data_IF_005258266527
#
_entry.id   IF_005258266527
#
_cell.length_a   1.000
_cell.length_b   1.000
_cell.length_c   1.000
_cell.angle_alpha   90.00
_cell.angle_beta   90.00
_cell.angle_gamma   90.00
#
_symmetry.space_group_name_H-M   'P 1'
#
loop_
_entity.id
_entity.type
_entity.pdbx_description
1 polymer ?
#
# COMPACT_ATOMS: atom_id res chain seq x y z
N UNK A 1 -2.48 13.02 -24.14
CA UNK A 1 -0.91 12.68 -24.70
C UNK A 1 -0.70 12.18 -25.77
N UNK A 2 -0.47 10.44 -26.40
CA UNK A 2 -0.47 10.33 -27.83
C UNK A 2 -1.15 10.83 -28.68
N UNK A 3 -2.24 11.25 -28.35
CA UNK A 3 -3.21 11.65 -29.28
C UNK A 3 -3.08 12.90 -29.87
N UNK A 4 -3.16 14.13 -28.85
CA UNK A 4 -2.26 15.63 -28.38
C UNK A 4 -0.91 15.71 -29.58
N UNK A 5 0.16 14.88 -28.89
CA UNK A 5 1.21 15.02 -29.46
C UNK A 5 1.55 14.62 -30.97
N UNK A 6 0.54 13.45 -31.62
CA UNK A 6 0.49 13.45 -32.83
C UNK A 6 0.04 14.45 -33.70
N UNK A 7 -0.98 15.04 -33.07
CA UNK A 7 -1.89 16.11 -33.69
C UNK A 7 -0.54 17.56 -33.88
N UNK A 8 0.09 17.66 -32.69
CA UNK A 8 1.21 18.84 -32.14
C UNK A 8 2.34 18.54 -33.06
N UNK A 9 2.71 17.43 -33.05
CA UNK A 9 4.23 16.78 -33.60
C UNK A 9 4.40 15.77 -34.64
N UNK A 10 3.56 15.10 -34.81
CA UNK A 10 3.21 14.25 -35.90
C UNK A 10 3.07 12.39 -35.28
N UNK A 11 2.96 11.78 -35.95
CA UNK A 11 2.60 10.05 -35.44
C UNK A 11 3.93 9.86 -34.88
N UNK A 12 4.72 9.57 -35.95
CA UNK A 12 5.87 9.01 -35.37
C UNK A 12 6.62 9.48 -34.20
N UNK A 13 6.78 11.10 -34.08
CA UNK A 13 7.39 11.67 -33.08
C UNK A 13 6.84 11.03 -31.59
N UNK A 14 5.56 11.65 -32.33
CA UNK A 14 4.72 10.61 -30.75
C UNK A 14 4.96 9.64 -30.02
N UNK A 15 5.04 8.55 -31.32
CA UNK A 15 5.08 6.82 -30.41
C UNK A 15 6.30 6.70 -30.28
N UNK A 16 7.35 7.12 -30.81
CA UNK A 16 9.02 7.63 -30.27
C UNK A 16 8.84 8.17 -28.55
N UNK A 17 8.47 9.08 -28.53
CA UNK A 17 7.95 10.08 -27.49
C UNK A 17 7.60 9.26 -26.25
N UNK A 18 6.52 8.61 -26.59
CA UNK A 18 5.55 7.71 -25.55
C UNK A 18 6.63 6.30 -25.66
N UNK A 19 7.42 5.77 -26.23
CA UNK A 19 8.15 4.44 -25.63
C UNK A 19 9.36 5.30 -24.88
N UNK A 20 10.13 6.44 -25.04
CA UNK A 20 11.33 7.21 -24.77
C UNK A 20 10.95 6.94 -23.07
N UNK A 21 9.53 8.28 -22.94
CA UNK A 21 8.48 8.15 -21.38
C UNK A 21 8.30 6.43 -20.80
N UNK A 22 8.08 5.81 -21.67
CA UNK A 22 8.26 4.02 -21.33
C UNK A 22 9.47 3.23 -20.49
N UNK A 23 10.33 3.72 -21.29
CA UNK A 23 11.66 3.08 -21.11
C UNK A 23 12.46 4.29 -19.65
N UNK A 24 11.92 5.55 -19.42
CA UNK A 24 12.01 6.40 -18.48
C UNK A 24 11.20 6.06 -16.96
N UNK A 25 10.56 5.07 -17.34
CA UNK A 25 9.31 4.33 -16.25
C UNK A 25 8.09 5.29 -15.65
N UNK A 26 8.04 6.21 -16.81
CA UNK A 26 6.84 6.97 -16.67
C UNK A 26 5.41 6.41 -16.08
N UNK A 27 4.92 5.33 -16.63
CA UNK A 27 3.61 4.17 -16.08
C UNK A 27 3.85 4.28 -14.88
N UNK A 28 5.41 3.79 -13.98
CA UNK A 28 5.75 3.14 -13.12
C UNK A 28 5.19 4.34 -12.13
N UNK A 29 5.26 5.83 -12.55
CA UNK A 29 5.62 6.91 -11.71
C UNK A 29 4.01 7.19 -11.47
N UNK A 30 3.31 7.25 -12.90
CA UNK A 30 1.99 7.77 -12.54
C UNK A 30 1.46 6.59 -11.68
N UNK A 31 1.54 5.53 -12.01
CA UNK A 31 0.25 4.75 -11.10
C UNK A 31 0.76 4.81 -9.73
N UNK A 32 1.99 4.92 -9.32
CA UNK A 32 2.23 5.41 -8.07
C UNK A 32 1.93 7.03 -7.52
N UNK A 33 1.91 7.66 -8.46
CA UNK A 33 1.53 9.14 -7.81
C UNK A 33 0.38 8.82 -7.77
N UNK A 34 -0.41 8.36 -8.53
CA UNK A 34 -2.32 8.25 -8.99
C UNK A 34 -2.63 7.44 -7.65
N UNK A 35 -1.69 6.37 -6.93
CA UNK A 35 -2.18 5.49 -5.94
C UNK A 35 -1.91 6.59 -4.66
N UNK A 36 -1.06 7.33 -4.41
CA UNK A 36 -1.30 7.98 -3.36
C UNK A 36 -1.96 9.39 -3.49
N UNK A 37 -2.05 9.69 -4.69
CA UNK A 37 -3.32 10.88 -4.66
C UNK A 37 -5.11 10.48 -4.26
N UNK A 38 -4.99 9.23 -4.73
CA UNK A 38 -6.19 9.00 -4.32
C UNK A 38 -6.30 8.61 -2.88
N UNK A 39 -5.83 7.78 -2.51
CA UNK A 39 -5.45 6.89 -0.70
C UNK A 39 -5.91 8.35 -0.27
N UNK A 40 -4.75 9.30 -0.23
CA UNK A 40 -4.91 10.43 0.81
C UNK A 40 -5.83 11.19 0.42
N UNK A 41 -6.70 11.87 -1.36
CA UNK A 41 -7.91 11.83 -1.35
C UNK A 41 -8.97 11.34 -0.19
N UNK A 42 -9.29 10.25 -0.75
CA UNK A 42 -9.88 8.90 -0.13
C UNK A 42 -10.10 9.50 1.63
N UNK A 43 -9.11 9.46 2.31
CA UNK A 43 -8.85 9.77 3.93
C UNK A 43 -9.51 10.45 4.06
N UNK A 44 -9.03 12.34 3.04
CA UNK A 44 -9.44 13.41 3.81
C UNK A 44 -11.46 13.56 3.72
N UNK A 45 -11.69 13.02 2.35
CA UNK A 45 -13.21 12.69 2.24
C UNK A 45 -14.06 12.22 3.83
N UNK A 46 -13.32 10.97 4.00
CA UNK A 46 -13.86 10.00 4.65
C UNK A 46 -13.71 10.28 6.19
N UNK A 47 -12.84 10.99 6.49
CA UNK A 47 -11.86 10.94 8.06
C UNK A 47 -11.97 12.91 8.22
N UNK A 48 -11.26 13.60 7.10
CA UNK A 48 -10.51 14.88 7.35
C UNK A 48 -9.25 14.83 7.98
N UNK A 49 -8.69 15.79 8.53
CA UNK A 49 -7.77 15.54 9.38
C UNK A 49 -6.42 15.90 8.02
N UNK A 50 -6.45 16.74 7.08
CA UNK A 50 -5.74 17.02 5.97
C UNK A 50 -4.41 17.47 7.21
N UNK A 51 -2.81 16.53 7.06
CA UNK A 51 -1.37 16.85 7.51
C UNK A 51 -0.38 18.06 6.64
N UNK A 52 -0.27 19.06 6.76
CA UNK A 52 0.68 19.61 5.93
C UNK A 52 1.72 18.57 6.22
N UNK A 53 2.65 18.56 5.23
CA UNK A 53 4.19 17.92 5.35
C UNK A 53 5.02 19.39 4.63
N UNK A 54 5.80 20.00 5.04
CA UNK A 54 6.94 20.48 4.66
C UNK A 54 7.45 20.05 3.20
N UNK A 55 7.29 20.88 2.03
CA UNK A 55 8.06 20.66 0.72
C UNK A 55 9.25 21.38 1.50
N UNK A 56 10.51 20.60 1.39
CA UNK A 56 11.73 20.34 1.67
C UNK A 56 12.29 22.02 0.69
N UNK A 57 13.14 23.01 0.56
CA UNK A 57 13.60 24.16 -0.43
C UNK A 57 14.75 23.16 -1.35
N UNK A 58 14.94 22.79 -1.95
CA UNK A 58 16.11 22.42 -2.64
C UNK A 58 16.24 21.21 -3.36
N UNK A 59 17.16 20.61 -4.70
CA UNK A 59 17.22 19.75 -5.12
C UNK A 59 18.56 18.16 -4.09
N UNK A 60 17.04 17.93 -3.58
CA UNK A 60 17.54 16.55 -2.65
C UNK A 60 18.11 15.61 -2.91
N UNK A 61 19.52 15.44 -3.26
CA UNK A 61 19.66 14.34 -3.63
C UNK A 61 19.71 12.96 -2.44
N UNK A 62 19.14 12.91 -1.67
CA UNK A 62 19.47 12.19 -0.43
C UNK A 62 18.60 10.71 -0.75
N UNK A 63 19.01 9.70 -0.28
CA UNK A 63 18.92 8.58 -0.37
C UNK A 63 18.04 8.61 1.26
N UNK A 64 16.16 7.90 0.81
CA UNK A 64 15.30 7.88 1.71
C UNK A 64 15.63 6.71 2.41
N UNK A 65 15.95 6.20 4.27
CA UNK A 65 15.89 4.87 4.16
C UNK A 65 14.88 4.25 4.26
N UNK A 66 14.38 2.80 3.82
CA UNK A 66 13.60 2.01 3.99
C UNK A 66 12.44 2.24 5.01
N UNK A 67 12.97 2.42 6.76
CA UNK A 67 11.85 2.62 7.47
C UNK A 67 11.14 3.55 7.10
N UNK A 68 11.96 5.30 6.52
CA UNK A 68 11.20 6.46 6.03
C UNK A 68 9.98 5.94 4.86
N UNK A 69 10.37 5.22 3.91
CA UNK A 69 9.62 4.86 3.21
C UNK A 69 7.91 3.97 3.51
N UNK A 70 8.46 3.11 4.08
CA UNK A 70 7.86 1.98 4.89
C UNK A 70 7.12 3.19 5.34
N UNK A 71 7.07 3.77 6.24
CA UNK A 71 6.23 5.15 6.83
C UNK A 71 5.12 5.94 6.39
N UNK A 72 5.69 6.12 5.07
CA UNK A 72 5.10 7.18 3.64
C UNK A 72 4.30 5.91 3.31
N UNK A 73 4.38 4.85 3.26
CA UNK A 73 3.95 4.25 1.59
C UNK A 73 3.37 2.81 2.11
N UNK A 74 3.20 2.38 3.09
CA UNK A 74 2.43 1.22 4.09
C UNK A 74 1.08 1.01 3.79
N UNK A 75 0.35 1.73 3.97
CA UNK A 75 -1.16 2.01 3.99
C UNK A 75 -1.42 2.32 2.42
N UNK A 76 -0.74 3.40 2.06
CA UNK A 76 -1.04 3.70 0.68
C UNK A 76 -0.78 2.67 -0.38
N UNK A 77 0.20 1.79 -0.63
CA UNK A 77 0.66 1.28 -1.41
C UNK A 77 1.29 -0.01 -1.12
N UNK A 78 2.07 -0.49 -0.05
CA UNK A 78 2.79 -1.65 -0.23
C UNK A 78 1.64 -2.67 0.57
N UNK A 79 0.65 -2.56 1.58
CA UNK A 79 -0.21 -3.26 1.88
C UNK A 79 -1.36 -3.41 0.76
N UNK A 80 -1.76 -2.72 0.16
CA UNK A 80 -2.45 -3.33 -0.73
C UNK A 80 -2.00 -3.57 -2.39
N UNK A 81 -0.89 -3.58 -2.45
CA UNK A 81 -0.25 -4.64 -3.01
C UNK A 81 0.41 -6.14 -2.92
N UNK A 82 0.30 -6.23 -1.48
CA UNK A 82 0.79 -7.37 -0.91
C UNK A 82 -0.69 -7.99 -1.02
N UNK A 83 -1.62 -7.26 -0.86
CA UNK A 83 -3.14 -7.47 -1.05
C UNK A 83 -3.97 -8.20 -2.25
N UNK A 84 -3.84 -7.63 -2.94
CA UNK A 84 -3.55 -7.73 -4.36
C UNK A 84 -2.72 -8.69 -4.91
N UNK A 85 -1.84 -8.70 -4.59
CA UNK A 85 -0.86 -10.12 -5.15
C UNK A 85 -0.73 -11.32 -4.46
N UNK A 86 -1.62 -11.42 -3.33
CA UNK A 86 -2.13 -12.80 -2.49
C UNK A 86 -3.48 -12.57 -3.24
N UNK A 87 -4.47 -12.11 -3.72
CA UNK A 87 -5.75 -12.62 -4.42
C UNK A 87 -5.04 -13.35 -5.93
N UNK A 88 -4.36 -12.69 -6.64
CA UNK A 88 -4.00 -12.79 -7.62
C UNK A 88 -3.32 -14.00 -7.86
N UNK A 89 -2.40 -14.73 -6.81
CA UNK A 89 -2.26 -15.84 -6.47
C UNK A 89 -3.17 -16.92 -6.55
N UNK A 90 -3.72 -16.69 -5.03
CA UNK A 90 -5.17 -17.51 -5.08
C UNK A 90 -6.22 -17.63 -6.62
N UNK A 91 -6.17 -16.71 -6.87
CA UNK A 91 -6.90 -16.84 -8.50
C UNK A 91 -5.98 -17.52 -9.58
N UNK A 92 -4.83 -17.73 -9.54
CA UNK A 92 -4.05 -18.34 -10.11
C UNK A 92 -4.26 -19.50 -9.97
N UNK A 93 -4.10 -20.17 -8.20
CA UNK A 93 -3.99 -21.52 -8.37
C UNK A 93 -5.33 -22.08 -7.67
N UNK A 94 -6.54 -21.79 -8.04
CA UNK A 94 -8.21 -21.94 -7.78
C UNK A 94 -9.01 -21.65 -9.06
N UNK A 95 -8.71 -21.28 -10.03
CA UNK A 95 -9.76 -20.91 -11.37
C UNK A 95 -9.38 -21.86 -12.15
N UNK A 96 -10.17 -22.24 -12.49
CA UNK A 96 -10.18 -23.23 -14.09
C UNK A 96 -9.73 -22.08 -15.54
N UNK A 97 -9.99 -21.03 -15.22
CA UNK A 97 -10.13 -19.79 -16.30
C UNK A 97 -8.33 -19.65 -16.24
N UNK A 98 -7.62 -19.64 -14.92
CA UNK A 98 -6.31 -19.74 -14.83
C UNK A 98 -5.32 -20.79 -15.48
N UNK A 99 -6.32 -22.32 -15.70
CA UNK A 99 -5.84 -23.16 -16.62
C UNK A 99 -5.48 -22.70 -17.51
N UNK A 100 -5.86 -21.65 -18.63
CA UNK A 100 -5.20 -21.66 -19.72
C UNK A 100 -4.43 -20.21 -19.23
N UNK A 101 -2.69 -20.40 -19.17
CA UNK A 101 -1.72 -18.86 -19.11
C UNK A 101 -2.00 -18.16 -19.99
N UNK A 102 -2.39 -18.01 -20.83
CA UNK A 102 -2.79 -16.78 -22.11
C UNK A 102 -4.14 -16.24 -21.71
N UNK A 103 -5.41 -16.99 -21.31
CA UNK A 103 -5.80 -16.35 -20.83
C UNK A 103 -5.71 -15.47 -19.51
N UNK A 104 -4.99 -15.80 -18.54
CA UNK A 104 -4.80 -15.69 -17.60
C UNK A 104 -3.85 -14.42 -17.88
N UNK A 105 -2.82 -14.39 -18.71
CA UNK A 105 -1.51 -13.36 -18.07
C UNK A 105 -2.86 -12.13 -18.77
N UNK A 106 -3.49 -12.52 -20.13
CA UNK A 106 -4.27 -11.27 -20.68
C UNK A 106 -4.88 -10.74 -19.69
N UNK A 107 -5.93 -10.50 -18.69
CA UNK A 107 -6.90 -10.43 -18.37
C UNK A 107 -6.16 -10.02 -16.68
N UNK A 108 -4.91 -10.58 -16.33
CA UNK A 108 -4.49 -10.19 -14.86
C UNK A 108 -2.98 -9.19 -15.41
N UNK A 109 -2.46 -9.06 -16.22
CA UNK A 109 -1.30 -8.31 -16.43
C UNK A 109 -1.39 -6.69 -15.85
N UNK A 110 -2.40 -6.66 -15.86
CA UNK A 110 -2.45 -4.90 -15.18
C UNK A 110 -2.53 -4.59 -13.87
N UNK A 111 -3.32 -5.56 -13.19
CA UNK A 111 -3.41 -5.85 -11.77
C UNK A 111 -1.83 -6.35 -11.29
N UNK A 112 -1.08 -6.93 -11.96
CA UNK A 112 0.42 -7.72 -11.15
C UNK A 112 1.29 -6.56 -11.76
N UNK A 113 1.06 -5.16 -12.93
CA UNK A 113 1.93 -4.02 -13.19
C UNK A 113 1.53 -2.95 -11.71
N UNK A 114 0.25 -3.29 -11.53
CA UNK A 114 0.05 -2.36 -10.27
C UNK A 114 0.65 -2.24 -8.97
N UNK A 115 0.81 -4.02 -8.96
CA UNK A 115 1.46 -4.54 -7.51
C UNK A 115 2.87 -4.25 -7.75
N UNK A 116 3.45 -4.44 -9.06
CA UNK A 116 4.82 -4.11 -9.14
C UNK A 116 5.10 -2.89 -9.04
N UNK A 117 4.52 -1.55 -9.51
CA UNK A 117 4.58 -0.53 -9.19
C UNK A 117 4.59 -0.25 -7.86
N UNK A 118 3.69 -0.95 -7.12
CA UNK A 118 3.59 -0.11 -5.99
C UNK A 118 4.29 -0.58 -5.48
N UNK A 119 5.31 -1.39 -5.09
CA UNK A 119 6.07 -1.81 -4.33
C UNK A 119 7.01 -1.53 -4.89
N UNK A 120 7.56 -1.71 -5.96
CA UNK A 120 9.31 -0.95 -6.55
C UNK A 120 9.27 0.50 -6.49
N UNK A 121 8.03 1.26 -7.06
CA UNK A 121 8.57 3.08 -7.29
C UNK A 121 9.24 3.76 -6.35
N UNK A 122 9.22 3.35 -4.69
CA UNK A 122 9.22 4.10 -3.85
C UNK A 122 11.35 3.89 -3.94
N UNK A 123 11.57 2.45 -4.30
CA UNK A 123 13.27 2.56 -4.65
C UNK A 123 13.96 3.09 -5.78
N UNK A 124 13.02 2.64 -7.03
CA UNK A 124 13.26 2.85 -8.44
C UNK A 124 13.64 4.75 -8.42
N UNK A 125 12.89 5.22 -7.29
CA UNK A 125 12.72 7.11 -7.77
C UNK A 125 13.55 7.32 -6.25
N UNK A 126 14.18 6.54 -5.60
CA UNK A 126 15.01 6.81 -4.55
C UNK A 126 16.35 6.86 -5.04
N UNK A 127 17.26 7.94 -4.60
CA UNK A 127 18.96 8.37 -5.05
C UNK A 127 19.02 6.39 -4.25
N UNK A 128 20.19 5.72 -4.94
CA UNK A 128 20.85 4.99 -4.76
C UNK A 128 19.99 3.55 -3.43
N UNK A 129 18.80 3.45 -4.44
CA UNK A 129 17.85 3.06 -3.58
C UNK A 129 17.87 1.21 -4.40
N UNK A 130 18.72 0.73 -5.09
CA UNK A 130 19.53 -0.19 -5.42
C UNK A 130 20.57 -0.31 -4.94
N UNK A 131 21.09 -0.07 -4.17
CA UNK A 131 22.95 -0.19 -3.64
C UNK A 131 22.60 -1.45 -2.54
N UNK A 132 23.45 -2.24 -2.78
CA UNK A 132 23.48 -3.63 -1.74
C UNK A 132 23.73 -3.45 -0.17
N UNK A 133 24.89 -2.32 -0.40
CA UNK A 133 25.04 -2.13 1.18
C UNK A 133 24.36 -0.97 1.78
N UNK A 134 23.56 -0.24 1.26
CA UNK A 134 22.55 0.36 1.72
C UNK A 134 21.05 -0.39 2.10
N UNK A 135 20.92 -0.91 1.53
CA UNK A 135 20.06 -2.51 1.38
C UNK A 135 19.81 -2.88 2.47
N UNK A 136 21.29 -3.22 2.96
CA UNK A 136 21.23 -3.79 4.01
C UNK A 136 21.37 -2.84 5.38
N UNK A 137 21.80 -1.84 5.25
CA UNK A 137 21.50 -0.61 6.86
C UNK A 137 20.06 -0.71 6.65
N UNK A 138 19.35 -0.48 5.40
CA UNK A 138 17.86 0.11 5.38
C UNK A 138 17.08 -0.92 6.39
N UNK A 139 17.63 -2.21 6.14
CA UNK A 139 17.13 -3.34 6.88
C UNK A 139 17.22 -3.22 7.99
N UNK A 140 18.30 -3.42 8.30
CA UNK A 140 19.06 -2.92 9.38
C UNK A 140 18.23 -1.88 10.51
N UNK A 141 18.37 -0.82 9.78
CA UNK A 141 17.07 0.31 10.83
C UNK A 141 16.23 -0.22 10.35
N UNK A 142 15.27 -0.03 9.82
CA UNK A 142 14.23 -1.10 10.02
C UNK A 142 14.02 -1.73 11.42
N UNK A 143 14.38 -2.55 11.20
CA UNK A 143 14.54 -3.59 12.21
C UNK A 143 14.70 -2.82 13.47
N UNK A 144 15.50 -2.21 13.58
CA UNK A 144 15.99 -1.31 14.73
C UNK A 144 14.32 -0.36 15.36
N UNK A 145 14.23 0.31 14.32
CA UNK A 145 12.47 0.92 14.34
C UNK A 145 11.55 0.05 14.53
N UNK A 146 11.33 -1.33 14.55
CA UNK A 146 9.84 -1.96 14.84
C UNK A 146 10.10 -2.23 16.18
N UNK A 147 11.02 -2.54 16.75
CA UNK A 147 11.53 -3.19 18.16
C UNK A 147 11.98 -2.37 19.23
N UNK A 148 12.16 -0.87 18.37
CA UNK A 148 12.32 0.49 19.81
C UNK A 148 11.38 0.64 20.51
N UNK A 149 11.59 0.57 21.77
CA UNK A 149 10.83 0.42 23.04
C UNK A 149 11.02 2.01 23.80
N UNK A 150 10.37 2.88 23.74
CA UNK A 150 10.84 4.21 24.15
C UNK A 150 9.55 5.00 24.00
N UNK A 151 9.55 6.35 25.86
CA UNK A 151 8.01 6.06 26.23
C UNK A 151 7.68 7.80 25.42
N UNK A 152 8.64 8.53 24.94
CA UNK A 152 8.65 9.82 24.24
C UNK A 152 9.39 9.61 22.53
N UNK A 153 9.13 8.30 21.91
CA UNK A 153 9.51 8.30 21.14
C UNK A 153 8.88 9.00 20.04
N UNK A 154 9.02 9.18 18.81
CA UNK A 154 8.69 9.67 17.92
C UNK A 154 8.45 8.71 16.83
N UNK A 155 7.48 8.92 15.85
CA UNK A 155 6.78 8.14 14.83
C UNK A 155 8.20 7.85 13.89
N UNK A 156 8.91 8.48 13.51
CA UNK A 156 10.17 8.20 12.95
C UNK A 156 11.26 7.36 14.16
N UNK A 157 11.32 7.35 15.06
CA UNK A 157 11.87 6.34 16.14
C UNK A 157 11.38 5.17 16.43
N UNK A 158 10.23 5.36 16.35
CA UNK A 158 8.80 3.94 17.10
C UNK A 158 7.98 3.31 15.94
N UNK A 159 7.96 2.62 16.04
CA UNK A 159 6.88 1.71 14.91
C UNK A 159 5.75 2.13 15.86
N UNK A 160 5.68 1.76 16.97
CA UNK A 160 5.03 1.99 18.03
C UNK A 160 3.63 3.26 18.22
N UNK A 161 4.83 4.53 17.90
CA UNK A 161 4.28 5.43 18.00
C UNK A 161 3.97 6.23 16.50
N UNK A 162 4.17 5.37 15.54
CA UNK A 162 3.88 5.65 13.97
C UNK A 162 2.50 5.22 14.05
N UNK A 163 2.16 3.52 14.62
CA UNK A 163 1.68 2.55 14.13
C UNK A 163 0.20 3.27 15.02
N UNK A 164 0.12 3.78 16.52
CA UNK A 164 -1.08 4.87 16.93
C UNK A 164 -0.75 6.20 15.80
N UNK A 165 0.02 6.80 15.82
CA UNK A 165 -0.50 8.12 14.59
C UNK A 165 -1.17 7.58 13.20
N UNK A 166 -0.71 6.71 12.91
CA UNK A 166 -1.63 6.16 11.41
C UNK A 166 -2.83 5.87 11.90
N UNK A 167 -3.23 5.33 12.77
CA UNK A 167 -5.08 4.78 12.77
C UNK A 167 -5.75 6.22 13.42
N UNK A 168 -4.94 7.13 14.13
CA UNK A 168 -5.69 8.57 14.76
C UNK A 168 -7.17 8.86 13.98
N UNK A 169 -7.33 8.83 12.56
CA UNK A 169 -8.30 9.15 12.28
C UNK A 169 -9.58 7.92 11.87
N UNK A 170 -9.00 6.85 11.93
CA UNK A 170 -10.27 5.81 12.38
C UNK A 170 -11.29 5.98 13.44
N UNK A 171 -10.27 6.61 14.75
CA UNK A 171 -11.17 6.45 15.80
C UNK A 171 -12.09 7.78 15.97
N UNK A 172 -12.67 8.89 15.01
CA UNK A 172 -13.62 9.71 14.44
C UNK A 172 -14.60 8.72 14.00
N UNK A 173 -13.98 7.83 13.12
CA UNK A 173 -15.32 6.88 12.25
C UNK A 173 -15.57 5.72 13.24
N UNK A 174 -14.95 5.01 13.83
CA UNK A 174 -15.72 4.21 15.00
C UNK A 174 -16.35 4.71 15.87
N UNK A 175 -16.33 6.48 16.35
CA UNK A 175 -17.70 7.07 17.36
C UNK A 175 -18.75 7.34 16.39
N UNK A 176 -18.48 7.44 14.66
CA UNK A 176 -19.45 7.57 13.88
C UNK A 176 -20.43 6.53 13.67
N UNK A 177 -19.56 5.42 13.76
CA UNK A 177 -20.19 3.78 13.44
C UNK A 177 -21.02 3.50 14.49
N UNK A 178 -20.34 3.61 15.89
CA UNK A 178 -20.78 3.62 17.13
C UNK A 178 -21.91 4.01 17.47
N UNK A 179 -22.05 5.38 17.19
CA UNK A 179 -23.44 6.38 17.28
C UNK A 179 -24.47 5.83 16.08
N UNK A 180 -24.40 5.73 15.17
CA UNK A 180 -25.21 4.70 14.03
C UNK A 180 -25.81 3.60 14.53
N UNK A 181 -24.88 2.59 14.94
CA UNK A 181 -24.85 1.43 15.93
C UNK A 181 -26.11 1.49 16.53
N UNK A 182 -25.75 2.70 17.52
CA UNK A 182 -26.54 3.03 19.26
C UNK A 182 -27.76 3.76 18.65
N UNK A 183 -28.10 4.23 17.56
CA UNK A 183 -29.46 4.87 17.15
C UNK A 183 -29.72 3.73 16.55
N UNK A 184 -29.31 2.89 15.78
CA UNK A 184 -30.16 1.71 15.04
C UNK A 184 -30.60 0.56 16.36
N UNK A 185 -29.78 0.41 17.62
CA UNK A 185 -30.10 -0.48 18.43
C UNK A 185 -31.32 0.20 19.17
N UNK A 186 -31.20 1.59 19.56
CA UNK A 186 -32.36 2.13 19.92
C UNK A 186 -34.02 1.93 19.54
N UNK A 187 -33.09 1.92 17.96
CA UNK A 187 -34.44 1.58 16.96
C UNK A 187 -35.54 0.18 16.61
N UNK A 188 -34.33 -1.29 17.51
CA UNK A 188 -34.63 -1.99 16.78
C UNK A 188 -34.36 -2.95 18.60
N UNK A 189 -33.90 -2.82 19.83
CA UNK A 189 -34.01 -3.27 20.85
C UNK A 189 -35.21 -3.72 21.73
N UNK A 190 -36.20 -3.79 21.36
CA UNK A 190 -37.35 -4.59 21.29
C UNK A 190 -37.29 -5.94 21.96
N UNK A 191 -36.09 -6.69 22.36
CA UNK A 191 -36.62 -7.31 23.69
C UNK A 191 -35.79 -9.21 22.87
N UNK A 192 -34.74 -9.88 23.53
CA UNK A 192 -34.95 -11.06 24.09
C UNK A 192 -33.68 -11.82 23.92
N UNK A 193 -32.65 -12.07 25.08
CA UNK A 193 -31.89 -13.46 25.58
C UNK A 193 -31.49 -14.22 24.83
N UNK A 194 -32.81 -15.15 24.35
CA UNK A 194 -33.29 -16.51 23.84
C UNK A 194 -32.57 -16.41 22.32
N UNK A 195 -32.95 -15.31 21.18
CA UNK A 195 -32.73 -15.15 19.95
C UNK A 195 -31.24 -15.24 20.18
N UNK A 196 -30.53 -14.43 21.07
CA UNK A 196 -29.22 -14.29 20.37
C UNK A 196 -28.56 -15.59 20.84
N UNK A 197 -28.67 -16.32 22.25
CA UNK A 197 -28.16 -18.14 21.98
C UNK A 197 -28.87 -19.04 20.97
N UNK A 198 -30.00 -18.97 20.61
CA UNK A 198 -30.69 -19.43 19.30
C UNK A 198 -29.67 -18.89 17.69
N UNK A 199 -29.56 -17.94 17.51
CA UNK A 199 -28.43 -17.27 16.70
C UNK A 199 -27.12 -17.66 16.48
N UNK A 200 -26.55 -17.60 17.91
CA UNK A 200 -25.42 -18.44 17.93
C UNK A 200 -24.78 -19.96 18.16
N UNK A 201 -26.61 -20.63 18.56
CA UNK A 201 -26.42 -22.40 18.13
C UNK A 201 -26.57 -22.32 16.39
N UNK A 202 -27.01 -21.43 15.83
CA UNK A 202 -27.64 -21.70 14.63
C UNK A 202 -25.69 -21.54 13.65
N UNK A 203 -25.29 -20.60 14.08
CA UNK A 203 -24.27 -20.23 13.62
C UNK A 203 -23.39 -21.11 13.48
N UNK A 204 -23.14 -21.72 14.94
CA UNK A 204 -22.33 -22.76 14.81
C UNK A 204 -22.73 -24.48 14.41
N UNK A 205 -24.28 -24.48 14.27
CA UNK A 205 -24.32 -25.70 13.63
C UNK A 205 -24.30 -25.59 12.10
N UNK A 206 -25.03 -24.27 11.50
CA UNK A 206 -24.07 -24.44 10.34
C UNK A 206 -22.72 -24.16 9.56
N UNK A 207 -21.87 -23.50 10.78
CA UNK A 207 -20.61 -23.78 10.82
C UNK A 207 -19.78 -25.06 10.38
N UNK A 208 -20.74 -25.68 11.23
CA UNK A 208 -20.07 -27.61 11.28
C UNK A 208 -20.84 -27.95 10.12
N UNK A 209 -21.83 -27.68 9.82
CA UNK A 209 -22.41 -28.35 8.31
C UNK A 209 -21.91 -28.18 7.39
N UNK A 210 -21.28 -26.99 7.19
CA UNK A 210 -20.30 -26.55 6.01
C UNK A 210 -19.05 -26.87 6.41
N UNK A 211 -18.48 -27.45 7.69
CA UNK A 211 -17.02 -27.76 7.26
C UNK A 211 -17.34 -29.28 7.13
N UNK A 212 -18.22 -29.55 7.69
CA UNK A 212 -18.73 -31.30 7.33
C UNK A 212 -19.17 -31.76 5.43
N UNK A 213 -19.56 -30.59 5.27
CA UNK A 213 -20.22 -30.44 3.64
C UNK A 213 -18.83 -30.56 3.28
N UNK A 214 -17.68 -29.37 3.31
CA UNK A 214 -16.87 -29.15 2.55
C UNK A 214 -16.01 -30.23 2.78
N UNK A 215 -15.33 -30.98 3.59
CA UNK A 215 -15.22 -32.78 3.96
C UNK A 215 -15.60 -33.31 3.41
N UNK A 216 -16.75 -33.38 2.74
CA UNK A 216 -17.10 -34.31 2.17
C UNK A 216 -17.18 -34.45 0.78
N UNK A 217 -17.20 -32.91 0.61
CA UNK A 217 -17.17 -32.60 -1.17
C UNK A 217 -16.27 -32.22 -1.73
N UNK A 218 -14.80 -31.99 -1.08
CA UNK A 218 -13.87 -31.50 -1.32
C UNK A 218 -12.87 -32.61 -1.25
N UNK A 219 -11.58 -33.49 -2.47
CA UNK A 219 -10.56 -34.06 -1.97
C UNK A 219 -9.39 -33.15 -1.92
N UNK A 220 -9.27 -33.20 -0.28
CA UNK A 220 -8.60 -32.40 -0.20
C UNK A 220 -7.07 -32.56 -0.68
N UNK A 221 -5.91 -31.80 -1.18
CA UNK A 221 -4.98 -31.74 -2.15
C UNK A 221 -3.95 -30.62 -1.11
N UNK A 222 -2.59 -31.29 -1.05
CA UNK A 222 -1.33 -30.39 -0.72
C UNK A 222 -1.72 -29.25 -0.77
N UNK A 223 -2.04 -28.58 -2.00
CA UNK A 223 -2.05 -27.05 -2.57
C UNK A 223 -2.98 -26.11 -2.21
N UNK A 224 -4.50 -27.11 -1.20
CA UNK A 224 -5.17 -26.04 -0.69
C UNK A 224 -4.93 -25.97 0.76
N UNK A 225 -3.75 -26.81 1.55
CA UNK A 225 -3.02 -26.47 2.62
C UNK A 225 -2.36 -24.49 2.31
N UNK A 226 -1.34 -25.16 1.52
CA UNK A 226 -0.67 -23.56 1.09
C UNK A 226 -1.88 -22.60 0.39
N UNK A 227 -2.57 -22.50 -0.21
CA UNK A 227 -3.56 -21.68 -0.32
C UNK A 227 -4.02 -20.87 0.71
N UNK A 228 -4.91 -21.88 2.21
CA UNK A 228 -5.52 -21.60 2.96
C UNK A 228 -4.44 -21.24 3.84
N UNK A 229 -3.13 -21.13 3.74
CA UNK A 229 -2.03 -20.42 4.60
C UNK A 229 -1.72 -18.76 3.86
N UNK A 230 -1.88 -18.68 2.25
CA UNK A 230 -1.94 -17.53 1.80
C UNK A 230 -3.69 -16.29 2.15
N UNK A 231 -4.54 -17.06 2.38
CA UNK A 231 -5.83 -16.41 2.89
C UNK A 231 -5.29 -16.13 4.21
N UNK A 232 -4.84 -16.28 5.25
CA UNK A 232 -4.30 -16.28 6.59
C UNK A 232 -3.99 -14.83 6.89
N UNK A 233 -2.77 -14.67 6.04
CA UNK A 233 -2.39 -13.12 5.31
C UNK A 233 -3.63 -11.64 5.29
N UNK A 234 -4.59 -12.18 4.14
CA UNK A 234 -5.62 -10.63 3.94
C UNK A 234 -6.33 -11.10 5.30
N UNK A 235 -6.82 -12.15 5.78
CA UNK A 235 -7.57 -12.80 6.73
C UNK A 235 -7.24 -12.03 8.39
N UNK A 236 -6.05 -12.29 8.48
CA UNK A 236 -5.44 -11.98 9.64
C UNK A 236 -5.48 -10.50 9.62
N UNK A 237 -4.89 -9.69 8.72
CA UNK A 237 -4.82 -8.16 8.69
C UNK A 237 -6.31 -7.75 8.69
N UNK A 238 -6.87 -8.72 8.07
CA UNK A 238 -8.36 -7.77 8.35
C UNK A 238 -8.85 -7.77 9.57
N UNK A 239 -9.05 -8.57 10.17
CA UNK A 239 -9.19 -9.09 12.15
C UNK A 239 -8.16 -7.52 12.85
N UNK A 240 -6.94 -7.56 12.29
CA UNK A 240 -6.18 -6.21 13.03
C UNK A 240 -7.09 -5.00 12.52
N UNK A 241 -7.93 -4.76 11.47
CA UNK A 241 -8.26 -3.81 11.11
C UNK A 241 -9.61 -3.78 11.55
N UNK A 242 -10.55 -4.55 11.75
CA UNK A 242 -11.55 -4.72 12.80
C UNK A 242 -11.23 -4.38 13.97
N UNK A 243 -10.39 -4.97 14.75
CA UNK A 243 -9.62 -4.41 15.86
C UNK A 243 -8.95 -2.75 16.20
N UNK A 244 -8.68 -2.78 15.04
CA UNK A 244 -8.31 -0.73 14.89
C UNK A 244 -9.50 -0.14 15.18
N UNK A 245 -10.52 -0.52 14.47
CA UNK A 245 -12.12 0.13 14.51
C UNK A 245 -12.26 -0.02 16.03
N UNK A 246 -12.48 -1.04 16.60
CA UNK A 246 -12.42 -1.21 18.07
C UNK A 246 -11.53 -0.77 18.92
N UNK A 247 -10.65 -0.19 18.78
CA UNK A 247 -9.53 0.37 19.48
C UNK A 247 -10.13 0.99 20.78
N UNK A 248 -11.18 2.40 20.60
CA UNK A 248 -11.43 2.86 21.91
C UNK A 248 -11.97 1.20 23.18
N UNK A 249 -12.63 0.87 22.70
CA UNK A 249 -13.19 -0.51 23.60
C UNK A 249 -12.02 -1.89 23.99
N UNK A 250 -11.21 -1.96 23.16
CA UNK A 250 -10.27 -3.27 23.38
C UNK A 250 -8.72 -2.44 23.82
N UNK A 251 -8.58 -1.11 24.12
CA UNK A 251 -7.09 -0.43 24.34
C UNK A 251 -7.41 -0.67 26.00
N UNK A 252 -8.20 -0.98 26.50
CA UNK A 252 -7.88 -1.03 28.09
C UNK A 252 -8.19 -2.65 28.56
N UNK A 253 -7.77 -3.39 27.42
CA UNK A 253 -7.92 -4.96 27.88
C UNK A 253 -6.52 -5.37 27.26
N UNK A 254 -6.03 -6.56 27.96
CA UNK A 254 -5.06 -7.56 27.63
C UNK A 254 -5.18 -7.57 25.97
N UNK A 255 -6.10 -7.97 25.23
CA UNK A 255 -6.56 -8.08 24.07
C UNK A 255 -5.61 -7.26 23.00
N UNK A 256 -5.50 -6.21 23.53
CA UNK A 256 -4.73 -5.23 22.56
C UNK A 256 -3.44 -5.23 22.41
N UNK A 257 -2.82 -5.54 23.45
CA UNK A 257 -1.87 -5.59 23.72
C UNK A 257 -0.77 -6.93 22.26
N UNK A 258 -2.43 -7.76 22.65
CA UNK A 258 -2.17 -9.10 21.46
C UNK A 258 -2.12 -8.55 20.16
N UNK A 259 -3.40 -7.78 19.83
CA UNK A 259 -3.85 -7.38 18.86
C UNK A 259 -2.54 -6.12 18.31
N UNK A 260 -1.27 -5.70 18.48
CA UNK A 260 -0.35 -4.42 18.67
C UNK A 260 0.91 -5.18 18.68
N UNK A 261 1.32 -6.72 19.00
CA UNK A 261 1.96 -7.84 19.19
C UNK A 261 1.88 -8.27 17.52
N UNK A 262 0.46 -9.00 16.80
CA UNK A 262 -0.17 -9.38 15.99
C UNK A 262 0.22 -8.21 14.43
N UNK A 263 -0.24 -7.23 14.93
CA UNK A 263 0.27 -5.92 13.92
C UNK A 263 1.80 -5.57 13.77
N UNK A 264 2.41 -5.39 14.62
CA UNK A 264 3.96 -5.67 14.67
C UNK A 264 4.41 -6.53 13.95
N UNK A 265 4.19 -7.99 13.66
CA UNK A 265 4.58 -8.93 13.35
C UNK A 265 4.14 -9.15 11.78
N UNK A 266 2.79 -8.49 11.11
CA UNK A 266 2.39 -8.21 9.88
C UNK A 266 2.77 -6.88 9.09
N UNK A 267 2.85 -5.79 10.30
CA UNK A 267 4.17 -4.66 9.53
C UNK A 267 5.48 -5.44 9.07
N UNK A 268 6.49 -6.33 10.21
CA UNK A 268 7.22 -6.67 9.51
C UNK A 268 7.19 -7.57 8.58
N UNK A 269 6.23 -8.63 9.06
CA UNK A 269 6.73 -9.76 7.45
C UNK A 269 6.65 -8.72 6.36
N UNK A 270 5.37 -7.80 6.22
CA UNK A 270 5.59 -6.75 4.86
C UNK A 270 6.49 -6.25 4.45
N UNK A 271 6.76 -5.64 5.35
CA UNK A 271 8.52 -5.24 5.01
C UNK A 271 9.57 -5.73 4.55
N UNK A 272 9.73 -7.63 5.12
CA UNK A 272 10.32 -8.33 4.10
C UNK A 272 9.44 -8.60 3.28
N UNK A 273 8.56 -9.06 2.79
CA UNK A 273 7.89 -9.09 1.54
C UNK A 273 8.64 -8.05 0.43
N UNK A 274 8.80 -6.51 0.83
CA UNK A 274 8.71 -5.37 0.24
C UNK A 274 10.40 -5.53 -0.33
N UNK A 275 11.51 -5.46 0.84
CA UNK A 275 12.73 -5.82 0.71
C UNK A 275 13.19 -7.09 0.14
N UNK A 276 12.74 -7.70 -0.02
CA UNK A 276 13.20 -8.69 -0.65
C UNK A 276 13.42 -8.93 -2.24
N UNK A 277 12.50 -8.08 -3.07
CA UNK A 277 13.00 -8.03 -4.21
C UNK A 277 13.64 -7.04 -4.62
N UNK A 278 13.99 -5.83 -3.71
CA UNK A 278 14.79 -4.74 -3.39
C UNK A 278 15.89 -5.45 -3.65
N UNK A 279 16.01 -5.93 -2.64
CA UNK A 279 17.73 -6.67 -1.68
C UNK A 279 18.26 -7.69 -2.93
N UNK A 280 17.24 -8.44 -3.96
CA UNK A 280 17.41 -9.09 -5.18
C UNK A 280 18.44 -7.99 -6.42
N UNK A 281 17.03 -7.00 -6.40
CA UNK A 281 17.58 -5.51 -7.62
C UNK A 281 18.83 -5.71 -7.04
N UNK A 282 19.35 -5.32 -5.97
CA UNK A 282 20.93 -4.37 -5.46
C UNK A 282 21.68 -5.36 -5.34
N UNK A 283 21.46 -6.94 -5.56
CA UNK A 283 22.40 -7.52 -5.90
C UNK A 283 23.05 -7.57 -7.17
N UNK A 284 22.15 -7.65 -8.27
CA UNK A 284 22.48 -7.27 -9.67
C UNK A 284 23.31 -6.59 -10.23
N UNK A 285 24.65 -6.57 -10.80
CA UNK A 285 25.43 -6.21 -11.42
C UNK A 285 24.89 -5.12 -12.02
N UNK A 286 25.57 -3.85 -12.29
CA UNK A 286 24.89 -2.86 -13.08
C UNK A 286 23.42 -2.58 -12.62
N UNK A 287 22.57 -3.03 -11.80
CA UNK A 287 21.08 -2.83 -11.97
C UNK A 287 21.13 -0.95 -11.30
N UNK A 288 21.70 -0.88 -10.52
CA UNK A 288 22.10 0.52 -9.43
C UNK A 288 22.61 1.73 -10.57
N UNK A 289 23.61 1.37 -11.48
CA UNK A 289 24.39 1.88 -12.57
C UNK A 289 22.91 2.81 -13.34
N UNK A 290 22.43 1.85 -14.08
CA UNK A 290 21.09 1.77 -14.62
C UNK A 290 19.69 2.77 -13.76
N UNK A 291 19.71 2.84 -13.06
CA UNK A 291 18.69 3.69 -12.16
C UNK A 291 19.32 5.13 -12.13
N UNK A 292 20.74 5.04 -11.38
CA UNK A 292 21.19 6.63 -11.45
C UNK A 292 20.92 7.11 -12.87
N UNK A 293 21.48 6.06 -13.57
CA UNK A 293 21.34 6.94 -15.22
C UNK A 293 20.09 7.07 -15.56
N UNK A 294 18.71 6.64 -15.40
CA UNK A 294 17.68 7.17 -15.89
C UNK A 294 17.13 8.65 -15.14
N UNK A 295 17.68 8.24 -13.71
CA UNK A 295 17.21 9.09 -12.89
C UNK A 295 18.19 10.51 -12.78
N UNK A 296 19.43 10.72 -13.41
CA UNK A 296 19.92 11.59 -13.32
C UNK A 296 20.93 12.14 -14.53
N UNK A 297 20.38 11.46 -15.88
CA UNK A 297 21.79 11.58 -16.71
C UNK A 297 21.00 12.90 -17.57
N UNK A 298 19.27 13.04 -17.46
CA UNK A 298 19.00 14.78 -17.55
C UNK A 298 19.14 16.02 -17.28
N UNK A 299 19.59 15.70 -16.04
CA UNK A 299 20.25 16.99 -15.10
C UNK A 299 21.26 17.49 -15.42
N UNK A 300 22.21 16.48 -15.84
CA UNK A 300 23.39 17.02 -16.63
C UNK A 300 23.27 18.26 -18.32
N UNK A 301 22.18 17.57 -18.44
CA UNK A 301 21.90 18.07 -20.50
C UNK A 301 20.55 19.56 -20.22
N UNK A 302 20.70 19.72 -18.95
CA UNK A 302 20.08 21.03 -19.27
C UNK A 302 19.01 20.44 -19.40
N UNK A 303 17.85 19.55 -19.98
CA UNK A 303 16.43 19.40 -20.05
C UNK A 303 15.57 19.73 -18.92
N UNK A 304 14.41 20.02 -18.67
CA UNK A 304 13.37 20.26 -17.85
C UNK A 304 12.93 18.95 -17.07
N UNK A 305 13.85 18.22 -16.56
CA UNK A 305 13.21 16.95 -16.03
C UNK A 305 11.60 16.93 -15.50
N UNK A 306 11.26 16.16 -15.84
CA UNK A 306 9.54 16.49 -15.71
C UNK A 306 9.22 15.22 -14.50
N UNK A 307 10.52 14.39 -14.81
CA UNK A 307 10.19 13.20 -14.12
C UNK A 307 11.09 13.12 -12.53
N UNK A 308 12.09 13.74 -12.22
CA UNK A 308 12.65 14.16 -11.15
C UNK A 308 12.15 15.15 -10.38
N UNK A 309 11.56 16.23 -10.75
CA UNK A 309 10.84 17.50 -10.51
C UNK A 309 9.43 17.51 -10.19
N UNK A 310 8.82 16.27 -10.67
CA UNK A 310 7.72 15.82 -10.23
C UNK A 310 7.91 14.68 -8.95
N UNK A 311 8.64 14.00 -9.06
CA UNK A 311 9.02 13.19 -8.34
C UNK A 311 9.35 13.79 -6.98
N UNK A 312 9.48 14.55 -6.60
CA UNK A 312 9.98 15.83 -5.55
C UNK A 312 8.06 16.33 -5.23
N UNK A 313 7.82 16.98 -6.10
CA UNK A 313 6.53 17.43 -6.14
C UNK A 313 5.21 16.30 -5.51
N UNK A 314 5.42 14.76 -6.38
CA UNK A 314 4.69 14.20 -6.01
C UNK A 314 4.66 13.44 -4.49
N UNK A 315 5.75 13.13 -4.22
CA UNK A 315 6.15 12.77 -2.89
C UNK A 315 5.24 14.07 -1.61
N UNK A 316 5.57 15.00 -2.48
CA UNK A 316 4.67 16.17 -1.43
C UNK A 316 3.42 16.70 -1.41
N UNK A 317 3.33 16.60 -2.77
CA UNK A 317 1.66 16.75 -3.21
C UNK A 317 0.14 15.61 -2.95
N UNK A 318 0.96 14.81 -2.74
CA UNK A 318 0.11 13.74 -2.48
C UNK A 318 -0.68 14.10 -0.95
N UNK A 319 -0.30 15.44 -0.86
CA UNK A 319 -0.98 15.63 0.74
C UNK A 319 -1.70 17.18 0.57
N UNK A 320 -1.18 18.05 -0.34
CA UNK A 320 -1.36 19.62 -0.73
C UNK A 320 -2.78 19.86 -0.83
N UNK A 321 -3.96 18.83 -1.15
CA UNK A 321 -4.91 19.01 -1.66
C UNK A 321 -6.43 19.28 -1.21
N UNK A 322 -5.91 19.48 0.28
CA UNK A 322 -7.38 20.19 0.80
C UNK A 322 -7.29 21.73 1.47
N UNK A 323 -6.40 22.45 0.92
CA UNK A 323 -6.51 23.68 1.62
C UNK A 323 -6.97 24.73 0.97
N UNK A 324 -7.41 24.78 -0.63
CA UNK A 324 -7.30 25.55 -1.82
C UNK A 324 -8.65 25.33 -2.73
N UNK A 325 -9.98 25.47 -2.16
CA UNK A 325 -11.22 25.24 -3.05
C UNK A 325 -10.88 26.33 -4.34
N UNK A 326 -9.72 26.78 -4.51
CA UNK A 326 -9.25 27.17 -6.08
C UNK A 326 -7.89 26.77 -6.99
N UNK A 327 -8.17 25.89 -7.23
CA UNK A 327 -6.98 25.50 -7.86
C UNK A 327 -7.14 26.27 -9.59
N UNK A 328 -6.99 27.45 -9.73
CA UNK A 328 -6.50 27.77 -10.93
C UNK A 328 -5.80 26.60 -11.32
N UNK A 329 -6.31 25.94 -12.76
CA UNK A 329 -5.03 25.29 -13.53
C UNK A 329 -4.71 26.34 -14.37
N UNK A 330 -3.54 27.00 -14.15
CA UNK A 330 -2.25 27.29 -14.97
C UNK A 330 -1.61 26.21 -15.67
N UNK A 331 -1.85 25.83 -16.52
CA UNK A 331 -0.87 25.12 -17.54
C UNK A 331 0.27 25.80 -18.30
N UNK A 332 1.64 26.12 -17.40
CA UNK A 332 2.50 26.90 -17.84
C UNK A 332 2.81 25.81 -19.05
N UNK A 333 2.47 26.31 -20.52
CA UNK A 333 3.52 25.34 -21.55
C UNK A 333 4.50 26.58 -21.89
N UNK A 334 5.12 26.10 -21.59
CA UNK A 334 6.80 26.84 -22.29
C UNK A 334 7.61 26.41 -22.43
N UNK A 335 7.71 26.35 -24.00
CA UNK A 335 8.61 26.00 -24.60
C UNK A 335 9.84 25.44 -24.50
#
# INVERSE_FOLDING_TARGET
MIVENSLEHGFLPAVWDFLTMQFQLASFFYTFSMGTRAHFFGRTILHGGAKYQATGRGFVVQHKSFAENYRLFARSHFVKAIELGVILIVYAANSDLAANTFVYIIMTISCWFLVVSWIISPFLFNPSGFDWLKTVYDFEGFMNWIWYRGVLAKADQSWETWWYEEQDHLRTTAVGIYVSISYAQDKFAAKEHIKYRLTQLIVITLTILVIVLLLKLTTFIFLDLVSSLLAFIPTGWGLICIAQVLRPFLQSTVVWDTVASLARLYDMLFGVIVMAPVAFLSWLPGFQSMQTRILFNHIQQGAPDISYSYWQKVQLTGKEYSSTGSAKLTFDYNY
#
